data_IF_899232809481
#
_entry.id   IF_899232809481
#
_cell.length_a   1.000
_cell.length_b   1.000
_cell.length_c   1.000
_cell.angle_alpha   90.00
_cell.angle_beta   90.00
_cell.angle_gamma   90.00
#
_symmetry.space_group_name_H-M   'P 1'
#
loop_
_entity.id
_entity.type
_entity.pdbx_description
1 polymer ?
#
# COMPACT_ATOMS: atom_id res chain seq x y z
N UNK A 1 12.86 18.53 -4.33
CA UNK A 1 11.23 18.58 -3.90
C UNK A 1 11.60 17.61 -3.02
N UNK A 2 11.67 17.59 -1.71
CA UNK A 2 11.66 16.95 -0.68
C UNK A 2 10.83 15.84 -0.74
N UNK A 3 10.38 14.39 -0.27
CA UNK A 3 9.71 13.21 -0.07
C UNK A 3 8.77 13.95 0.99
N UNK A 4 9.43 14.69 1.92
CA UNK A 4 8.95 15.07 3.75
C UNK A 4 7.89 15.78 3.75
N UNK A 5 7.46 16.34 2.36
CA UNK A 5 6.27 17.29 1.79
C UNK A 5 5.32 16.81 1.27
N UNK A 6 5.29 15.37 0.93
CA UNK A 6 4.13 14.93 0.25
C UNK A 6 2.92 14.13 0.98
N UNK A 7 1.82 14.28 0.28
CA UNK A 7 0.56 13.70 1.27
C UNK A 7 1.27 12.37 1.83
N UNK A 8 0.32 11.70 3.05
CA UNK A 8 1.06 10.80 3.85
C UNK A 8 0.45 9.38 2.88
N UNK A 9 -0.06 9.35 2.34
CA UNK A 9 -0.40 8.17 1.49
C UNK A 9 0.05 8.17 -0.20
N UNK A 10 1.29 9.31 -0.77
CA UNK A 10 2.36 9.46 -1.42
C UNK A 10 3.62 9.00 -0.30
N UNK A 11 3.60 9.29 0.66
CA UNK A 11 5.27 8.72 1.66
C UNK A 11 4.64 7.17 1.60
N UNK A 12 3.66 6.81 2.21
CA UNK A 12 3.12 5.23 2.37
C UNK A 12 3.68 4.67 0.46
N UNK A 13 3.15 5.18 -0.04
CA UNK A 13 3.22 4.30 -1.58
C UNK A 13 4.89 3.93 -1.82
N UNK A 14 5.68 5.35 -1.75
CA UNK A 14 6.91 5.20 -1.62
C UNK A 14 7.69 4.06 -0.84
N UNK A 15 7.56 4.51 0.61
CA UNK A 15 8.19 3.28 1.38
C UNK A 15 7.48 1.74 1.31
N UNK A 16 6.46 1.41 0.48
CA UNK A 16 5.93 -0.17 -0.24
C UNK A 16 6.62 -0.14 -1.05
N UNK A 17 7.19 0.35 -2.16
CA UNK A 17 7.46 0.15 -3.03
C UNK A 17 8.97 -0.09 -2.46
N UNK A 18 9.74 0.95 -2.83
CA UNK A 18 10.99 0.48 -1.58
C UNK A 18 11.20 -1.15 -0.84
N UNK A 19 10.27 -1.18 -0.29
CA UNK A 19 10.38 -2.79 0.53
C UNK A 19 9.95 -3.69 -0.63
N UNK A 20 9.21 -3.49 -1.47
CA UNK A 20 9.01 -5.24 -2.77
C UNK A 20 10.24 -4.71 -3.28
N UNK A 21 10.90 -3.85 -3.54
CA UNK A 21 12.06 -4.04 -4.55
C UNK A 21 13.38 -4.31 -3.66
N UNK A 22 13.13 -4.26 -2.52
CA UNK A 22 14.50 -4.48 -1.85
C UNK A 22 14.33 -6.14 -1.41
N UNK A 23 13.10 -6.50 -1.44
CA UNK A 23 13.01 -7.83 -1.57
C UNK A 23 12.57 -8.75 -2.75
N UNK A 24 13.24 -7.53 -3.71
CA UNK A 24 13.62 -8.50 -5.42
C UNK A 24 11.94 -8.67 -5.61
N UNK A 25 10.99 -8.91 -5.38
CA UNK A 25 9.67 -8.68 -5.58
C UNK A 25 8.91 -8.69 -6.94
N UNK A 26 8.58 -9.73 -7.82
CA UNK A 26 8.01 -9.46 -9.05
C UNK A 26 7.23 -8.62 -9.35
N UNK A 27 6.94 -7.21 -10.19
CA UNK A 27 5.66 -6.36 -10.54
C UNK A 27 4.86 -6.86 -10.24
N UNK A 28 4.42 -8.20 -11.10
CA UNK A 28 3.23 -9.45 -10.87
C UNK A 28 2.65 -9.35 -9.81
N UNK A 29 3.46 -9.95 -9.16
CA UNK A 29 2.97 -10.78 -7.88
C UNK A 29 2.69 -9.39 -6.87
N UNK A 30 3.90 -8.64 -6.77
CA UNK A 30 3.48 -7.37 -5.96
C UNK A 30 1.88 -6.82 -6.12
N UNK A 31 1.64 -6.48 -7.43
CA UNK A 31 0.08 -6.16 -7.93
C UNK A 31 -0.92 -7.20 -7.55
N UNK A 32 -0.49 -8.35 -7.56
CA UNK A 32 -1.39 -9.74 -7.04
C UNK A 32 -1.55 -9.44 -5.27
N UNK A 33 -0.44 -9.11 -4.63
CA UNK A 33 -0.72 -9.06 -3.18
C UNK A 33 -0.80 -7.32 -2.94
N UNK A 34 -0.80 -6.90 -3.83
CA UNK A 34 -1.32 -5.15 -3.20
C UNK A 34 -3.13 -5.34 -3.58
N UNK A 35 -3.69 -5.99 -4.17
CA UNK A 35 -5.02 -6.39 -4.50
C UNK A 35 -5.45 -7.09 -3.28
N UNK A 36 -5.09 -7.71 -2.81
CA UNK A 36 -5.30 -8.63 -1.70
C UNK A 36 -5.37 -7.94 -0.70
N UNK A 37 -4.22 -6.85 -0.23
CA UNK A 37 -4.35 -5.75 1.06
C UNK A 37 -5.77 -4.94 0.50
N UNK A 38 -5.58 -4.61 -0.65
CA UNK A 38 -6.61 -3.33 -0.92
C UNK A 38 -8.36 -3.52 -0.19
N UNK A 39 -8.50 -4.91 -0.85
CA UNK A 39 -9.76 -5.44 -0.29
C UNK A 39 -9.94 -6.01 1.12
N UNK A 40 -8.41 -6.20 1.71
CA UNK A 40 -8.76 -6.01 3.50
C UNK A 40 -8.96 -4.89 4.21
N UNK A 41 -8.59 -3.39 3.04
CA UNK A 41 -8.57 -2.67 3.98
C UNK A 41 -10.11 -2.23 3.53
N UNK A 42 -10.42 -2.40 2.55
CA UNK A 42 -12.31 -1.86 2.20
C UNK A 42 -13.01 -2.59 2.92
N UNK A 43 -12.52 -4.05 3.07
CA UNK A 43 -13.39 -4.65 4.44
C UNK A 43 -13.83 -4.31 5.71
N UNK A 44 -12.18 -3.44 6.31
CA UNK A 44 -12.05 -3.04 7.49
C UNK A 44 -12.99 -1.44 7.83
N UNK A 45 -12.95 -0.69 6.26
CA UNK A 45 -13.83 0.30 6.44
C UNK A 45 -15.15 0.10 6.36
N UNK A 46 -15.55 -1.00 5.79
CA UNK A 46 -16.99 -1.47 5.77
C UNK A 46 -17.19 -1.64 7.25
N UNK A 47 -16.76 -2.96 8.06
CA UNK A 47 -17.00 -3.51 9.65
C UNK A 47 -16.72 -2.47 10.33
N UNK A 48 -15.56 -1.45 10.05
CA UNK A 48 -15.78 0.09 10.81
C UNK A 48 -16.64 1.01 10.74
N UNK A 49 -17.37 0.95 9.60
CA UNK A 49 -18.77 1.46 9.53
C UNK A 49 -20.02 1.14 10.14
N UNK A 50 -20.02 -0.03 10.81
CA UNK A 50 -21.35 -0.49 11.17
C UNK A 50 -20.91 -0.84 13.16
N UNK A 51 -19.68 -0.34 13.36
CA UNK A 51 -19.32 -0.02 15.05
C UNK A 51 -20.29 1.29 15.74
#
# INVERSE_FOLDING_TARGET
MSLENAPPEVQLAVDLIELLETNHIAPALALAALAIVRRDYERKLEEGREA
#
